data_IF_892919570202
#
_entry.id   IF_892919570202
#
_cell.length_a   1.000
_cell.length_b   1.000
_cell.length_c   1.000
_cell.angle_alpha   90.00
_cell.angle_beta   90.00
_cell.angle_gamma   90.00
#
_symmetry.space_group_name_H-M   'P 1'
#
loop_
_entity.id
_entity.type
_entity.pdbx_description
1 polymer ?
#
# COMPACT_ATOMS: atom_id res chain seq x y z
N UNK A 1 -0.90 15.04 -32.77
CA UNK A 1 -0.50 15.51 -31.43
C UNK A 1 -0.81 15.39 -30.09
N UNK A 2 -2.15 15.06 -30.31
CA UNK A 2 -2.89 14.93 -29.12
C UNK A 2 -2.14 12.84 -28.14
N UNK A 3 -1.94 11.89 -28.90
CA UNK A 3 -1.58 10.73 -28.40
C UNK A 3 0.10 10.82 -27.98
N UNK A 4 0.93 11.12 -28.27
CA UNK A 4 2.32 11.79 -27.78
C UNK A 4 2.45 12.28 -26.63
N UNK A 5 1.71 13.41 -26.10
CA UNK A 5 1.47 14.48 -25.39
C UNK A 5 0.74 13.48 -23.92
N UNK A 6 -0.46 12.70 -23.99
CA UNK A 6 -1.29 11.84 -23.30
C UNK A 6 0.36 11.00 -22.86
N UNK A 7 0.68 10.27 -23.48
CA UNK A 7 1.90 8.97 -23.25
C UNK A 7 2.78 9.69 -22.61
N UNK A 8 3.40 10.97 -23.09
CA UNK A 8 4.42 11.44 -22.17
C UNK A 8 4.10 11.95 -20.60
N UNK A 9 2.53 12.18 -20.62
CA UNK A 9 1.88 12.77 -19.46
C UNK A 9 1.72 11.63 -18.45
N UNK A 10 1.86 10.48 -18.91
CA UNK A 10 1.52 8.51 -18.60
C UNK A 10 2.67 9.02 -17.33
N UNK A 11 3.68 8.43 -18.75
CA UNK A 11 5.07 8.34 -18.34
C UNK A 11 5.66 9.22 -17.01
N UNK A 12 5.32 10.72 -17.22
CA UNK A 12 5.53 11.30 -15.50
C UNK A 12 4.31 11.05 -14.64
N UNK A 13 3.87 10.63 -15.02
CA UNK A 13 3.09 10.00 -13.30
C UNK A 13 3.12 8.92 -13.01
N UNK A 14 3.76 7.93 -13.86
CA UNK A 14 3.79 6.62 -13.08
C UNK A 14 5.08 6.94 -12.38
N UNK A 15 6.35 7.77 -12.81
CA UNK A 15 7.46 8.02 -12.26
C UNK A 15 7.00 8.52 -10.91
N UNK A 16 6.28 9.46 -10.85
CA UNK A 16 6.19 10.39 -9.60
C UNK A 16 5.32 8.78 -8.95
N UNK A 17 4.49 8.19 -8.80
CA UNK A 17 3.98 7.40 -8.61
C UNK A 17 4.19 6.50 -7.99
N UNK A 18 5.81 5.70 -8.58
CA UNK A 18 6.69 5.30 -8.04
C UNK A 18 7.85 5.93 -6.94
N UNK A 19 8.04 6.93 -7.32
CA UNK A 19 9.13 7.64 -6.14
C UNK A 19 7.83 7.77 -4.93
N UNK A 20 6.99 8.01 -4.80
CA UNK A 20 6.15 8.32 -4.24
C UNK A 20 5.96 6.43 -3.20
N UNK A 21 5.65 5.70 -3.60
CA UNK A 21 5.57 4.12 -3.21
C UNK A 21 7.06 3.61 -2.98
N UNK A 22 7.58 3.95 -3.87
CA UNK A 22 9.02 3.66 -2.95
C UNK A 22 9.34 4.31 -1.68
N UNK A 23 9.47 5.76 -1.33
CA UNK A 23 9.28 6.32 0.00
C UNK A 23 8.64 5.63 0.74
N UNK A 24 7.40 5.04 0.94
CA UNK A 24 6.31 4.75 1.96
C UNK A 24 6.92 3.48 2.09
N UNK A 25 7.80 2.28 1.13
CA UNK A 25 8.68 1.32 1.30
C UNK A 25 9.19 1.56 2.49
N UNK A 26 10.41 2.45 1.92
CA UNK A 26 11.51 2.92 2.52
C UNK A 26 11.13 3.08 4.27
N UNK A 27 9.97 3.70 4.14
CA UNK A 27 9.19 4.50 5.61
C UNK A 27 8.91 3.14 6.63
N UNK A 28 8.53 2.42 5.88
CA UNK A 28 8.02 1.07 6.61
C UNK A 28 9.28 -0.23 6.69
N UNK A 29 10.50 0.16 6.20
CA UNK A 29 11.85 -0.58 6.31
C UNK A 29 11.83 -1.44 5.43
N UNK A 30 11.66 -1.88 4.46
CA UNK A 30 11.54 -2.21 3.18
C UNK A 30 13.12 -1.67 2.43
N UNK A 31 13.78 -2.83 2.04
CA UNK A 31 14.72 -2.57 1.00
C UNK A 31 14.87 -1.95 0.02
N UNK A 32 14.87 -0.89 -0.54
CA UNK A 32 14.46 -0.09 -1.78
C UNK A 32 15.54 0.01 -2.47
N UNK A 33 16.76 -0.52 -2.36
CA UNK A 33 18.25 0.06 -2.55
C UNK A 33 18.04 -0.17 -4.24
N UNK A 34 17.77 -0.62 -4.71
CA UNK A 34 17.57 -1.43 -6.00
C UNK A 34 16.85 -0.60 -7.18
N UNK A 35 15.72 0.42 -6.65
CA UNK A 35 14.50 0.86 -6.75
C UNK A 35 14.43 2.77 -6.16
N UNK A 36 15.10 3.69 -6.25
CA UNK A 36 15.30 4.57 -5.47
C UNK A 36 16.08 5.55 -6.53
N UNK A 37 17.09 4.92 -7.56
CA UNK A 37 17.35 5.34 -8.75
C UNK A 37 16.94 5.46 -9.58
N UNK A 38 16.02 6.21 -10.34
CA UNK A 38 15.18 5.71 -11.78
C UNK A 38 14.98 7.18 -11.92
N UNK A 39 15.01 6.91 -13.59
CA UNK A 39 14.85 8.30 -14.35
C UNK A 39 13.79 8.13 -15.30
N UNK A 40 13.11 9.18 -16.00
CA UNK A 40 12.04 9.53 -16.71
C UNK A 40 12.52 8.50 -18.02
N UNK A 41 13.69 8.22 -18.47
CA UNK A 41 13.62 7.91 -19.35
C UNK A 41 13.47 6.40 -19.68
N UNK A 42 13.94 5.88 -18.19
CA UNK A 42 13.94 3.92 -18.00
C UNK A 42 12.60 3.61 -17.74
N UNK A 43 11.62 4.74 -17.16
CA UNK A 43 10.34 4.28 -17.14
C UNK A 43 10.10 4.55 -18.42
N UNK A 44 10.22 5.05 -19.18
CA UNK A 44 9.77 5.12 -20.62
C UNK A 44 10.10 3.85 -21.28
N UNK A 45 11.26 2.90 -20.75
CA UNK A 45 11.97 2.26 -21.89
C UNK A 45 11.13 0.98 -21.50
N UNK A 46 10.69 0.96 -20.01
CA UNK A 46 10.09 -0.34 -19.80
C UNK A 46 8.31 -0.02 -20.11
N UNK A 47 7.83 1.00 -19.68
CA UNK A 47 6.45 1.23 -20.61
C UNK A 47 5.97 0.29 -21.98
N UNK A 48 7.21 0.58 -22.73
CA UNK A 48 7.19 0.57 -24.34
C UNK A 48 7.27 -0.86 -24.85
N UNK A 49 7.83 -1.58 -23.71
CA UNK A 49 8.59 -3.07 -23.69
C UNK A 49 6.92 -3.48 -23.15
N UNK A 50 5.21 -3.51 -23.28
CA UNK A 50 4.35 -3.77 -22.51
C UNK A 50 4.37 -4.97 -23.50
N UNK A 51 5.10 -6.22 -23.68
CA UNK A 51 4.49 -7.37 -23.92
C UNK A 51 3.83 -8.20 -22.45
N UNK A 52 3.76 -9.42 -22.71
CA UNK A 52 2.96 -10.28 -21.00
C UNK A 52 4.04 -10.14 -19.92
N UNK A 53 4.88 -9.44 -19.92
CA UNK A 53 5.54 -9.20 -18.34
C UNK A 53 5.34 -7.92 -18.50
N UNK A 54 5.18 -7.29 -17.25
CA UNK A 54 4.83 -5.93 -16.97
C UNK A 54 6.43 -5.44 -16.60
N UNK A 55 7.21 -5.04 -17.12
CA UNK A 55 8.08 -4.52 -16.51
C UNK A 55 8.51 -3.50 -16.01
N UNK A 56 7.44 -2.63 -15.30
CA UNK A 56 7.21 -1.75 -13.93
C UNK A 56 6.90 -2.48 -12.64
N UNK A 57 6.37 -3.95 -13.21
CA UNK A 57 6.67 -4.54 -11.61
C UNK A 57 7.66 -5.04 -10.67
N UNK A 58 7.95 -4.57 -9.67
CA UNK A 58 8.69 -4.57 -8.73
C UNK A 58 8.65 -5.41 -7.21
N UNK A 59 9.80 -6.22 -6.57
CA UNK A 59 9.30 -6.46 -5.04
C UNK A 59 10.51 -5.94 -4.79
N UNK A 60 10.04 -6.02 -3.03
CA UNK A 60 10.93 -5.80 -2.58
C UNK A 60 10.59 -6.54 -0.83
N UNK A 61 11.76 -6.21 -0.11
CA UNK A 61 11.72 -6.85 1.38
C UNK A 61 12.19 -6.49 2.23
N UNK A 62 11.83 -6.68 3.44
CA UNK A 62 12.03 -6.04 4.87
C UNK A 62 12.11 -7.40 5.88
N UNK A 63 13.29 -7.76 6.70
CA UNK A 63 13.53 -8.48 7.42
C UNK A 63 12.88 -8.48 8.90
N UNK A 64 12.23 -9.05 8.89
CA UNK A 64 11.15 -9.23 10.54
C UNK A 64 12.10 -9.93 11.34
N UNK A 65 13.11 -10.26 11.51
CA UNK A 65 13.71 -11.31 12.69
C UNK A 65 13.62 -12.96 11.92
N UNK A 66 13.93 -13.41 12.90
CA UNK A 66 14.16 -15.14 13.26
C UNK A 66 14.96 -15.34 11.25
N UNK A 67 15.87 -14.54 10.91
CA UNK A 67 15.46 -15.14 9.29
C UNK A 67 14.35 -15.41 8.15
N UNK A 68 12.89 -13.97 8.80
CA UNK A 68 11.79 -14.47 8.00
C UNK A 68 11.60 -13.10 7.25
N UNK A 69 11.64 -12.99 6.21
CA UNK A 69 11.77 -11.87 5.48
C UNK A 69 9.29 -11.46 4.85
N UNK A 70 9.82 -10.27 5.04
CA UNK A 70 8.13 -9.96 4.53
C UNK A 70 8.08 -9.50 3.13
N UNK A 71 7.39 -9.79 2.37
CA UNK A 71 7.27 -9.46 1.15
C UNK A 71 6.70 -8.68 0.50
N UNK A 72 7.14 -7.39 -0.66
CA UNK A 72 5.96 -6.33 -1.30
C UNK A 72 6.05 -6.35 -2.41
N UNK A 73 5.06 -6.85 -3.34
CA UNK A 73 4.76 -6.79 -4.82
C UNK A 73 4.20 -5.51 -5.01
N UNK A 74 4.43 -4.67 -6.16
CA UNK A 74 4.00 -3.94 -6.93
C UNK A 74 3.87 -3.64 -7.99
N UNK A 75 2.69 -3.92 -8.30
CA UNK A 75 2.60 -4.42 -9.79
C UNK A 75 1.88 -2.96 -10.17
N UNK A 76 1.73 -2.82 -11.68
CA UNK A 76 1.34 -1.71 -12.27
C UNK A 76 0.55 -2.30 -13.56
N UNK A 77 -0.89 -1.66 -13.07
CA UNK A 77 -1.95 -1.92 -14.08
C UNK A 77 -2.68 -0.81 -15.04
N UNK A 78 -1.72 -0.11 -16.26
CA UNK A 78 -1.76 0.43 -17.09
C UNK A 78 -2.90 0.49 -18.44
N UNK A 79 -3.20 -0.61 -17.96
CA UNK A 79 -4.61 -1.31 -19.32
C UNK A 79 -5.99 -0.29 -18.80
N UNK A 80 -7.05 -0.78 -18.90
CA UNK A 80 -8.09 -0.38 -19.33
C UNK A 80 -8.59 -0.13 -17.56
N UNK A 81 -9.45 0.26 -17.18
CA UNK A 81 -10.35 -0.13 -15.60
C UNK A 81 -10.36 -1.88 -15.16
N UNK A 82 -9.56 -2.06 -14.32
CA UNK A 82 -9.23 -3.11 -13.60
C UNK A 82 -10.88 -3.86 -13.15
N UNK A 83 -11.35 -4.95 -13.80
CA UNK A 83 -12.58 -5.57 -13.49
C UNK A 83 -12.23 -6.52 -12.66
N UNK A 84 -13.39 -6.72 -11.76
CA UNK A 84 -13.46 -8.05 -10.61
C UNK A 84 -12.52 -9.43 -10.75
N UNK A 85 -12.86 -9.55 -12.03
CA UNK A 85 -12.06 -10.94 -12.53
C UNK A 85 -11.23 -10.98 -12.88
N UNK A 86 -10.40 -9.62 -13.15
CA UNK A 86 -9.19 -9.50 -13.64
C UNK A 86 -8.03 -9.03 -12.07
N UNK A 87 -8.99 -8.74 -10.97
CA UNK A 87 -8.38 -8.24 -10.13
C UNK A 87 -7.97 -9.91 -8.98
N UNK A 88 -9.41 -10.14 -9.82
CA UNK A 88 -9.47 -12.19 -8.52
C UNK A 88 -8.22 -12.48 -8.98
N UNK A 89 -8.00 -12.75 -10.17
CA UNK A 89 -7.01 -13.56 -11.14
C UNK A 89 -5.48 -13.08 -10.62
N UNK A 90 -5.32 -11.90 -10.62
CA UNK A 90 -3.93 -10.91 -10.64
C UNK A 90 -3.58 -11.63 -9.39
N UNK A 91 -4.66 -11.67 -8.16
CA UNK A 91 -4.73 -11.84 -6.80
C UNK A 91 -4.24 -13.40 -6.30
N UNK A 92 -4.77 -14.16 -6.50
CA UNK A 92 -4.83 -15.76 -7.10
C UNK A 92 -3.54 -15.91 -7.80
N UNK A 93 -3.15 -15.90 -8.81
CA UNK A 93 -1.70 -16.35 -9.62
C UNK A 93 -0.37 -15.51 -8.66
N UNK A 94 -0.94 -14.51 -7.92
CA UNK A 94 0.29 -13.81 -6.95
C UNK A 94 0.22 -14.82 -6.18
N UNK A 95 -1.02 -15.65 -5.26
CA UNK A 95 -0.80 -15.91 -4.02
C UNK A 95 -0.82 -17.04 -4.36
N UNK A 96 -1.17 -17.99 -5.18
CA UNK A 96 -0.47 -19.57 -5.82
C UNK A 96 0.47 -19.22 -5.80
N UNK A 97 1.61 -18.78 -6.89
CA UNK A 97 3.02 -18.32 -6.90
C UNK A 97 3.68 -18.20 -5.32
N UNK A 98 2.82 -18.23 -4.19
CA UNK A 98 3.72 -17.89 -2.82
C UNK A 98 2.99 -19.31 -2.32
N UNK A 99 2.35 -19.80 -2.43
CA UNK A 99 2.05 -20.60 -1.72
C UNK A 99 3.24 -21.55 -1.21
N UNK A 100 4.56 -21.87 -1.47
CA UNK A 100 5.99 -22.49 -0.95
C UNK A 100 6.22 -21.61 0.32
N UNK A 101 5.72 -20.58 -0.02
CA UNK A 101 6.54 -19.34 1.04
C UNK A 101 5.88 -19.42 2.32
N UNK A 102 6.76 -19.74 3.73
CA UNK A 102 6.57 -19.85 5.02
C UNK A 102 5.89 -18.74 5.58
N UNK A 103 5.70 -17.37 4.86
CA UNK A 103 5.35 -16.08 5.36
C UNK A 103 4.25 -15.51 4.59
N UNK A 104 3.37 -16.37 3.93
CA UNK A 104 2.37 -16.18 3.17
C UNK A 104 1.03 -15.16 3.86
N UNK A 105 1.29 -14.77 4.55
CA UNK A 105 0.38 -14.51 6.16
C UNK A 105 0.96 -12.91 5.79
N UNK A 106 2.32 -12.67 5.64
CA UNK A 106 2.74 -11.36 5.69
C UNK A 106 3.54 -10.78 4.58
N UNK A 107 2.53 -11.01 3.31
CA UNK A 107 2.80 -10.69 1.97
C UNK A 107 2.01 -9.99 1.57
N UNK A 108 2.50 -9.09 0.74
CA UNK A 108 1.56 -7.65 0.80
C UNK A 108 1.96 -7.48 -0.81
N UNK A 109 0.48 -7.05 -1.80
CA UNK A 109 0.32 -6.52 -3.67
C UNK A 109 -0.58 -5.40 -3.32
N UNK A 110 0.30 -4.44 -3.97
CA UNK A 110 -0.23 -3.15 -4.23
C UNK A 110 -0.42 -3.32 -5.41
N UNK A 111 -1.73 -3.04 -6.18
CA UNK A 111 -1.90 -2.90 -7.73
C UNK A 111 -2.16 -1.00 -7.58
N UNK A 112 -1.12 -0.67 -8.61
CA UNK A 112 -1.38 0.95 -9.19
C UNK A 112 -2.06 0.97 -10.56
N UNK A 113 -3.25 1.60 -10.31
CA UNK A 113 -4.12 1.66 -11.08
C UNK A 113 -4.71 2.62 -12.40
N UNK A 114 -4.73 2.85 -13.12
CA UNK A 114 -4.75 4.14 -13.94
C UNK A 114 -6.23 4.91 -13.54
N UNK A 115 -7.55 4.29 -12.89
CA UNK A 115 -8.78 5.15 -12.60
C UNK A 115 -8.95 4.61 -11.20
N UNK A 116 -9.46 5.06 -10.33
CA UNK A 116 -10.08 5.37 -8.95
C UNK A 116 -10.52 3.80 -8.60
N UNK A 117 -10.38 3.42 -7.36
CA UNK A 117 -11.18 1.75 -7.27
C UNK A 117 -12.68 2.27 -6.93
N UNK A 118 -13.54 1.31 -7.58
CA UNK A 118 -15.16 1.54 -7.14
C UNK A 118 -15.74 0.32 -6.16
N UNK A 119 -16.98 0.10 -6.21
CA UNK A 119 -17.58 -0.51 -4.72
C UNK A 119 -17.25 -1.68 -4.96
N UNK A 120 -17.38 -2.33 -6.47
CA UNK A 120 -17.32 -3.81 -6.87
C UNK A 120 -15.75 -4.39 -6.48
N UNK A 121 -14.40 -3.57 -6.83
CA UNK A 121 -13.47 -3.86 -6.40
C UNK A 121 -12.99 -4.13 -5.22
N UNK A 122 -14.01 -2.76 -3.74
CA UNK A 122 -14.12 -3.25 -2.82
C UNK A 122 -14.57 -4.34 -2.28
N UNK A 123 -15.53 -4.52 -2.82
CA UNK A 123 -16.56 -5.84 -2.39
C UNK A 123 -15.43 -7.31 -2.62
N UNK A 124 -14.76 -7.33 -3.71
CA UNK A 124 -13.18 -8.54 -4.04
C UNK A 124 -12.53 -8.20 -3.07
N UNK A 125 -11.70 -7.16 -2.33
CA UNK A 125 -10.55 -6.96 -1.97
C UNK A 125 -11.07 -7.53 -0.81
N UNK A 126 -12.65 -6.79 0.02
CA UNK A 126 -13.03 -7.72 0.93
C UNK A 126 -12.96 -9.59 1.43
N UNK A 127 -13.47 -9.86 0.30
CA UNK A 127 -13.90 -11.24 0.13
C UNK A 127 -12.37 -11.99 -0.06
N UNK A 128 -11.52 -11.60 -1.21
CA UNK A 128 -9.79 -11.80 -0.47
C UNK A 128 -9.48 -11.85 0.55
N UNK A 129 -9.70 -11.01 1.48
CA UNK A 129 -9.59 -10.65 2.51
C UNK A 129 -10.26 -11.66 4.02
N UNK A 130 -11.48 -11.78 3.93
CA UNK A 130 -12.16 -12.36 4.78
C UNK A 130 -11.95 -14.11 4.33
N UNK A 131 -11.68 -14.41 2.87
CA UNK A 131 -12.09 -15.72 2.75
C UNK A 131 -10.63 -16.03 2.92
N UNK A 132 -9.09 -15.72 2.08
CA UNK A 132 -8.56 -16.24 1.72
C UNK A 132 -7.23 -16.04 2.58
N UNK A 133 -7.52 -14.38 3.71
CA UNK A 133 -6.67 -13.83 4.25
C UNK A 133 -5.48 -13.04 3.24
N UNK A 134 -5.94 -13.05 2.16
CA UNK A 134 -5.13 -12.50 0.84
C UNK A 134 -5.30 -10.95 1.09
N UNK A 135 -3.72 -10.01 1.35
CA UNK A 135 -4.06 -8.59 1.36
C UNK A 135 -3.54 -7.73 0.29
N UNK A 136 -4.55 -7.31 -0.34
CA UNK A 136 -4.11 -6.81 -1.91
C UNK A 136 -4.66 -5.14 -1.70
N UNK A 137 -4.10 -4.05 -2.47
CA UNK A 137 -4.14 -2.85 -1.90
C UNK A 137 -4.40 -2.13 -3.69
N UNK A 138 -5.28 -1.55 -3.56
CA UNK A 138 -5.15 -0.84 -5.14
C UNK A 138 -5.02 0.85 -4.48
N UNK A 139 -3.70 1.00 -5.45
CA UNK A 139 -4.14 2.40 -5.58
C UNK A 139 -4.27 3.33 -6.43
N UNK A 140 -4.61 3.87 -6.57
CA UNK A 140 -4.66 4.58 -8.34
C UNK A 140 -3.70 5.72 -8.51
N UNK A 141 -3.46 5.88 -10.03
CA UNK A 141 -2.32 6.42 -10.35
C UNK A 141 -2.82 8.56 -9.83
N UNK A 142 -3.64 8.82 -9.78
CA UNK A 142 -4.22 10.26 -9.69
C UNK A 142 -3.49 10.31 -7.86
N UNK A 143 -4.01 9.48 -7.10
CA UNK A 143 -3.86 9.73 -5.82
C UNK A 143 -2.24 9.61 -5.36
N UNK A 144 -1.25 9.26 -5.98
CA UNK A 144 0.20 8.96 -5.86
C UNK A 144 0.52 10.10 -6.62
N UNK A 145 0.46 11.15 -6.92
CA UNK A 145 1.17 11.95 -7.54
C UNK A 145 1.26 13.04 -6.47
N UNK A 146 0.71 12.48 -5.06
CA UNK A 146 2.06 13.90 -3.97
C UNK A 146 1.94 12.77 -2.94
N UNK A 147 2.91 12.47 -1.89
CA UNK A 147 2.90 11.96 -1.17
C UNK A 147 2.05 12.21 -0.08
N UNK A 148 1.52 12.09 0.46
CA UNK A 148 0.22 11.40 1.47
C UNK A 148 0.99 12.10 2.87
N UNK A 149 1.74 11.29 3.24
CA UNK A 149 2.48 11.61 4.46
C UNK A 149 3.50 12.57 4.96
N UNK A 150 3.92 13.25 3.62
CA UNK A 150 4.52 14.31 3.96
C UNK A 150 3.34 15.57 3.69
N UNK A 151 1.98 15.70 3.47
CA UNK A 151 1.81 16.63 3.26
C UNK A 151 0.81 17.01 4.50
N UNK A 152 1.16 18.64 5.01
CA UNK A 152 1.60 19.81 5.79
C UNK A 152 -0.13 19.34 6.63
N UNK A 153 -1.29 19.26 6.03
CA UNK A 153 -2.32 19.00 6.84
C UNK A 153 -2.73 17.38 7.65
N UNK A 154 -1.80 16.73 6.90
CA UNK A 154 -1.78 15.16 7.56
C UNK A 154 -1.06 15.20 8.72
N UNK A 155 -1.15 14.64 9.79
CA UNK A 155 -0.69 14.51 10.87
C UNK A 155 0.23 13.25 11.02
N UNK A 156 1.29 13.49 11.71
CA UNK A 156 2.08 11.59 11.69
C UNK A 156 1.11 10.82 11.76
N UNK A 157 1.91 9.85 11.13
CA UNK A 157 0.53 8.44 11.60
C UNK A 157 1.88 6.98 11.53
N UNK A 158 1.81 6.77 12.75
CA UNK A 158 2.83 5.44 12.84
C UNK A 158 2.10 4.09 13.17
N UNK A 159 2.52 3.23 12.14
CA UNK A 159 2.11 1.81 12.61
C UNK A 159 2.76 1.16 13.38
N UNK A 160 1.24 1.07 14.75
CA UNK A 160 2.43 0.07 15.74
C UNK A 160 2.50 -1.58 15.95
N UNK A 161 3.41 -2.19 16.12
CA UNK A 161 3.55 -3.50 16.83
C UNK A 161 2.74 -3.85 16.96
N UNK A 162 2.96 -5.43 17.12
CA UNK A 162 1.87 -6.19 18.18
C UNK A 162 2.18 -5.63 19.43
N UNK A 163 2.99 -5.28 19.77
CA UNK A 163 3.81 -5.41 21.19
C UNK A 163 3.48 -4.07 21.44
N UNK A 164 3.97 -3.26 20.58
CA UNK A 164 2.98 -1.74 20.79
C UNK A 164 1.78 -1.50 21.35
N UNK A 165 0.98 -1.89 20.25
CA UNK A 165 -0.37 -2.59 20.45
C UNK A 165 -1.08 -2.65 21.83
N UNK A 166 -0.51 -3.85 22.22
CA UNK A 166 -0.39 -4.61 23.61
C UNK A 166 -0.25 -3.26 25.03
N UNK A 167 0.71 -3.41 24.61
CA UNK A 167 1.13 -1.54 25.73
C UNK A 167 0.17 -0.86 25.09
N UNK A 168 -0.65 -0.01 24.81
CA UNK A 168 -1.52 0.75 24.54
C UNK A 168 -2.86 0.12 25.17
N UNK A 169 -3.20 -0.82 25.00
CA UNK A 169 -4.25 -1.48 25.33
C UNK A 169 -4.19 -1.61 26.50
N UNK A 170 -3.14 -2.53 27.52
CA UNK A 170 -3.12 -2.37 28.62
C UNK A 170 -3.24 -0.58 29.31
N UNK A 171 -2.50 -0.10 28.96
CA UNK A 171 -2.52 1.61 29.17
C UNK A 171 -3.69 2.45 29.73
N UNK A 172 -4.60 1.85 28.48
CA UNK A 172 -6.11 1.98 28.42
C UNK A 172 -6.98 1.27 28.88
N UNK A 173 -6.64 0.19 29.23
CA UNK A 173 -7.48 -0.82 29.95
C UNK A 173 -8.42 -1.19 28.60
N UNK A 174 -8.05 -1.25 27.17
CA UNK A 174 -8.70 -1.38 26.31
C UNK A 174 -8.92 -3.10 25.95
N UNK A 175 -10.49 -3.65 25.90
CA UNK A 175 -10.34 -4.92 25.86
C UNK A 175 -10.76 -5.76 24.87
N UNK A 176 -10.93 -5.01 23.75
CA UNK A 176 -11.29 -5.12 22.24
C UNK A 176 -10.97 -3.91 21.30
N UNK A 177 -10.78 -4.59 20.17
CA UNK A 177 -10.87 -3.41 18.94
C UNK A 177 -11.84 -2.12 18.80
N UNK A 178 -13.14 -2.87 18.81
CA UNK A 178 -14.61 -1.71 18.91
C UNK A 178 -14.23 -0.45 19.82
N UNK A 179 -13.52 -0.60 20.90
CA UNK A 179 -12.76 0.11 21.51
C UNK A 179 -12.65 1.99 21.53
N UNK A 180 -11.51 1.24 20.10
CA UNK A 180 -11.08 2.48 19.58
C UNK A 180 -11.49 2.71 18.39
N UNK A 181 -11.22 4.21 17.73
CA UNK A 181 -12.12 4.58 16.81
C UNK A 181 -11.55 3.81 15.60
N UNK A 182 -11.99 3.58 14.22
CA UNK A 182 -11.84 2.77 13.08
C UNK A 182 -10.78 4.27 12.26
N UNK A 183 -10.14 3.29 11.73
CA UNK A 183 -9.51 4.02 9.95
C UNK A 183 -10.10 2.66 9.04
N UNK A 184 -10.50 3.14 8.12
CA UNK A 184 -10.86 2.22 6.83
C UNK A 184 -9.11 2.00 5.94
N UNK A 185 -9.37 0.67 5.62
CA UNK A 185 -8.18 0.02 4.84
C UNK A 185 -7.92 0.99 3.37
N UNK A 186 -9.14 1.63 2.96
CA UNK A 186 -8.96 2.09 1.77
C UNK A 186 -9.17 3.75 2.16
N UNK A 187 -8.61 4.29 3.20
CA UNK A 187 -7.72 5.77 3.60
C UNK A 187 -6.61 5.70 3.01
N UNK A 188 -6.01 6.62 2.39
CA UNK A 188 -4.79 7.09 1.43
C UNK A 188 -3.70 6.46 2.46
N UNK A 189 -3.97 7.03 3.82
CA UNK A 189 -2.87 7.13 4.87
C UNK A 189 -3.13 5.39 5.23
N UNK A 190 -4.31 4.99 5.31
CA UNK A 190 -3.92 3.54 5.78
C UNK A 190 -3.36 2.77 4.58
N UNK A 191 -3.72 3.07 3.21
CA UNK A 191 -2.66 1.93 2.01
C UNK A 191 -1.64 2.89 2.20
N UNK A 192 -1.01 3.90 2.77
CA UNK A 192 0.54 4.05 2.42
C UNK A 192 1.22 3.77 3.45
N UNK A 193 1.04 3.02 4.36
CA UNK A 193 1.40 2.80 5.93
C UNK A 193 0.73 1.19 5.73
N UNK A 194 0.57 0.40 4.72
CA UNK A 194 -0.09 -0.97 4.45
C UNK A 194 -0.62 -1.22 5.48
N UNK A 195 -1.71 -0.83 6.36
CA UNK A 195 -2.53 -1.03 7.31
C UNK A 195 -3.36 -2.46 7.57
N UNK A 196 -3.16 -2.82 7.60
CA UNK A 196 -3.96 -4.33 7.69
C UNK A 196 -5.18 -4.28 9.00
N UNK A 197 -6.57 -5.07 8.63
CA UNK A 197 -7.43 -4.86 9.61
C UNK A 197 -7.02 -5.66 10.63
N UNK A 198 -7.07 -5.15 11.71
CA UNK A 198 -6.73 -5.51 12.88
C UNK A 198 -5.67 -4.56 13.39
N UNK A 199 -4.60 -4.08 12.77
CA UNK A 199 -3.81 -3.06 12.75
C UNK A 199 -4.30 -1.83 13.56
N UNK A 200 -3.09 -1.04 14.33
CA UNK A 200 -3.18 -0.30 15.39
C UNK A 200 -2.67 1.11 14.65
N UNK A 201 -2.96 2.30 14.38
CA UNK A 201 -2.03 2.94 13.90
C UNK A 201 -2.15 4.36 15.26
N UNK A 202 -1.22 5.05 15.79
CA UNK A 202 -0.74 5.87 16.47
C UNK A 202 -0.57 7.52 15.56
N UNK A 203 -1.47 8.27 15.93
CA UNK A 203 -1.00 9.63 14.99
C UNK A 203 -0.99 11.07 15.99
N UNK A 204 -0.29 11.21 15.89
CA UNK A 204 0.89 12.66 16.52
C UNK A 204 -0.27 13.59 15.77
N UNK A 205 -0.63 14.16 16.84
CA UNK A 205 -1.56 15.75 16.57
C UNK A 205 -1.38 17.04 17.01
N UNK A 206 -0.87 18.07 16.44
CA UNK A 206 -0.46 19.20 17.22
C UNK A 206 -1.40 20.10 17.32
N UNK A 207 -1.61 20.36 19.02
CA UNK A 207 -2.87 21.38 19.08
C UNK A 207 -2.55 22.50 20.20
N UNK A 208 -3.12 23.55 20.08
CA UNK A 208 -2.65 24.70 20.46
C UNK A 208 -2.67 24.78 22.34
N UNK A 209 -3.65 23.55 22.81
CA UNK A 209 -3.91 23.56 24.27
C UNK A 209 -3.17 22.69 24.48
N UNK A 210 -2.90 21.82 23.77
CA UNK A 210 -2.34 20.18 24.63
C UNK A 210 -1.04 20.07 23.93
N UNK A 211 -0.42 21.11 23.35
CA UNK A 211 0.88 21.04 22.14
C UNK A 211 0.97 19.84 21.42
N UNK A 212 0.90 18.55 22.09
CA UNK A 212 1.00 17.32 21.13
C UNK A 212 -0.18 16.33 21.79
N UNK A 213 -0.88 15.22 21.14
CA UNK A 213 -1.76 14.68 21.13
C UNK A 213 -1.42 13.59 20.92
N UNK A 214 -1.52 12.08 21.41
CA UNK A 214 -1.93 10.71 20.62
C UNK A 214 -3.02 10.43 20.34
N UNK A 215 -3.11 9.81 19.14
CA UNK A 215 -4.92 9.03 18.65
C UNK A 215 -4.59 7.66 18.49
N UNK A 216 -5.07 7.28 18.92
CA UNK A 216 -5.16 5.33 17.92
C UNK A 216 -6.03 5.31 17.25
N UNK A 217 -6.40 4.81 16.18
CA UNK A 217 -7.15 4.10 15.96
C UNK A 217 -6.61 2.62 15.37
N UNK A 218 -8.04 1.76 14.90
CA UNK A 218 -7.82 0.84 14.85
C UNK A 218 -8.36 0.52 12.95
N UNK A 219 -7.56 0.04 12.26
CA UNK A 219 -7.76 -0.30 10.54
C UNK A 219 -8.55 -1.69 10.71
N UNK A 220 -9.65 -1.05 10.15
CA UNK A 220 -10.89 -1.81 9.46
C UNK A 220 -11.55 -2.49 8.28
N UNK A 221 -11.85 -3.06 7.74
CA UNK A 221 -12.34 -3.51 6.17
C UNK A 221 -13.53 -2.56 5.89
#
# INVERSE_FOLDING_TARGET
>A
MSTQFQKSQLIKNIYISRKNIVYYLKMLGYDVSNHETFNIAEISAMEQKVGDTNELNFEVYKDIGDGKREKCCVMYYMKSNIKQMILENMATEFYENEENNENKDKTNLIIVSQNPMNDSLQKVLKKLWKKYNEYVIIMDLPSTQFNILQHELVPEHIKLSDEEKQEVYDKYNIRNDTQLPEISIYDPVAKALLLRPGNVCKIIRHDKISYVNEFYRVCVV
#
